data_IF_314089506894
#
_entry.id   IF_314089506894
#
_cell.length_a   1.000
_cell.length_b   1.000
_cell.length_c   1.000
_cell.angle_alpha   90.00
_cell.angle_beta   90.00
_cell.angle_gamma   90.00
#
_symmetry.space_group_name_H-M   'P 1'
#
loop_
_entity.id
_entity.type
_entity.pdbx_description
1 polymer ?
#
# COMPACT_ATOMS: atom_id res chain seq x y z
N UNK A 1 9.68 1.80 11.90
CA UNK A 1 10.41 1.56 11.16
C UNK A 1 11.14 0.24 11.68
N UNK A 2 11.34 -0.45 10.64
CA UNK A 2 12.19 -1.72 10.47
C UNK A 2 13.90 -1.78 10.65
N UNK A 3 14.10 -0.52 9.82
CA UNK A 3 15.88 0.04 10.17
C UNK A 3 16.49 -0.62 11.46
N UNK A 4 17.82 -0.70 10.93
CA UNK A 4 18.51 -0.88 12.43
C UNK A 4 18.68 0.20 13.68
N UNK A 5 18.73 -0.17 14.34
CA UNK A 5 19.02 0.80 15.93
C UNK A 5 17.44 1.61 16.01
N UNK A 6 16.82 1.46 15.29
CA UNK A 6 15.36 1.73 15.93
C UNK A 6 14.59 1.18 16.77
N UNK A 7 13.75 1.69 17.50
CA UNK A 7 12.54 0.90 17.81
C UNK A 7 11.38 0.82 17.47
N UNK A 8 10.29 -0.26 17.35
CA UNK A 8 9.64 -0.37 16.14
C UNK A 8 8.15 0.51 16.57
N UNK A 9 7.64 1.13 16.35
CA UNK A 9 6.44 1.83 16.37
C UNK A 9 7.05 3.30 16.81
N UNK A 10 8.48 4.04 16.61
CA UNK A 10 8.22 5.09 18.11
C UNK A 10 8.62 5.92 16.38
N UNK A 11 7.14 7.37 16.84
CA UNK A 11 7.28 8.52 16.09
C UNK A 11 8.90 8.97 16.08
N UNK A 12 9.20 10.25 14.52
CA UNK A 12 10.02 10.49 14.48
C UNK A 12 9.90 11.77 14.48
N UNK A 13 8.81 12.37 13.87
CA UNK A 13 8.26 13.80 14.23
C UNK A 13 7.46 14.26 14.71
N UNK A 14 7.24 15.30 15.72
CA UNK A 14 5.96 15.68 15.91
C UNK A 14 5.04 16.23 15.00
N UNK A 15 3.62 16.37 15.57
CA UNK A 15 2.78 16.89 14.62
C UNK A 15 2.98 18.56 13.79
N UNK A 16 3.11 19.09 14.14
CA UNK A 16 3.65 20.15 14.27
C UNK A 16 4.73 20.61 13.21
N UNK A 17 5.62 19.56 13.48
CA UNK A 17 6.73 19.42 12.29
C UNK A 17 6.32 18.65 10.84
N UNK A 18 5.44 17.99 10.75
CA UNK A 18 4.23 17.27 9.91
C UNK A 18 3.75 18.44 9.61
N UNK A 19 2.99 19.04 10.37
CA UNK A 19 2.30 20.19 9.82
C UNK A 19 2.96 21.00 8.70
N UNK A 20 4.34 21.36 9.26
CA UNK A 20 4.83 22.42 8.35
C UNK A 20 5.50 22.01 6.69
N UNK A 21 5.25 20.35 6.94
CA UNK A 21 6.12 19.31 6.21
C UNK A 21 4.76 19.33 4.35
N UNK A 22 3.94 18.93 5.34
CA UNK A 22 2.12 18.74 4.40
C UNK A 22 2.04 20.33 3.93
N UNK A 23 1.89 21.33 4.68
CA UNK A 23 1.31 22.63 4.23
C UNK A 23 2.18 23.07 3.16
N UNK A 24 3.70 23.15 3.10
CA UNK A 24 4.75 23.55 2.25
C UNK A 24 4.31 22.35 0.73
N UNK A 25 4.16 21.40 0.88
CA UNK A 25 4.03 20.21 -0.17
C UNK A 25 2.65 20.61 -0.80
N UNK A 26 1.42 20.75 -0.03
CA UNK A 26 0.10 21.34 -0.46
C UNK A 26 0.22 22.61 -0.92
N UNK A 27 0.53 23.29 -0.46
CA UNK A 27 0.74 24.88 -0.84
C UNK A 27 1.41 24.85 -2.72
N UNK A 28 1.87 24.00 -2.77
CA UNK A 28 2.73 23.62 -3.98
C UNK A 28 1.84 22.31 -4.89
N UNK A 29 0.55 22.43 -4.46
CA UNK A 29 -0.40 21.02 -5.36
C UNK A 29 0.37 19.57 -5.11
N UNK A 30 1.18 19.33 -4.58
CA UNK A 30 2.04 18.07 -4.28
C UNK A 30 1.29 17.53 -2.63
N UNK A 31 1.17 16.11 -3.08
CA UNK A 31 0.51 15.35 -2.65
C UNK A 31 1.93 14.83 -1.26
N UNK A 32 1.49 14.00 -0.04
CA UNK A 32 2.34 13.70 0.68
C UNK A 32 1.89 12.11 1.07
N UNK A 33 2.96 11.33 0.83
CA UNK A 33 2.81 10.03 1.26
C UNK A 33 3.56 9.97 2.67
N UNK A 34 3.20 9.19 4.20
CA UNK A 34 4.09 9.09 5.19
C UNK A 34 4.17 7.76 5.45
N UNK A 35 5.57 7.42 5.39
CA UNK A 35 6.14 6.15 5.94
C UNK A 35 6.05 6.32 7.30
N UNK A 36 4.67 5.04 7.78
CA UNK A 36 4.36 4.87 9.35
C UNK A 36 3.99 3.90 9.71
N UNK A 37 4.84 3.10 10.67
CA UNK A 37 4.31 1.53 11.29
C UNK A 37 3.98 1.86 12.65
N UNK A 38 4.20 2.59 13.54
CA UNK A 38 3.61 3.31 14.62
C UNK A 38 2.14 3.63 15.08
N UNK A 39 1.61 3.42 15.71
CA UNK A 39 0.30 3.93 16.17
C UNK A 39 0.16 5.36 16.33
N UNK A 40 1.00 6.15 17.16
CA UNK A 40 1.40 7.43 17.10
C UNK A 40 1.75 8.55 16.13
N UNK A 41 3.12 7.44 14.96
CA UNK A 41 3.60 8.00 13.90
C UNK A 41 2.39 8.16 12.82
N UNK A 42 1.47 7.49 12.78
CA UNK A 42 0.74 7.13 12.04
C UNK A 42 -0.74 8.26 12.19
N UNK A 43 -1.06 8.67 13.39
CA UNK A 43 -1.87 9.65 14.32
C UNK A 43 -1.17 10.78 13.70
N UNK A 44 0.11 10.55 13.96
CA UNK A 44 0.73 12.43 13.84
C UNK A 44 0.38 12.62 12.38
N UNK A 45 0.48 11.74 11.31
CA UNK A 45 0.71 11.80 10.16
C UNK A 45 -0.79 12.18 9.78
N UNK A 46 -1.92 11.49 10.08
CA UNK A 46 -3.17 12.11 10.14
C UNK A 46 -3.54 13.51 10.31
N UNK A 47 -2.97 13.89 11.40
CA UNK A 47 -3.46 15.03 12.38
C UNK A 47 -2.87 16.26 11.20
N UNK A 48 -1.52 16.11 10.52
CA UNK A 48 -0.95 16.90 10.01
C UNK A 48 -1.43 16.77 8.61
N UNK A 49 -2.61 16.80 8.03
CA UNK A 49 -3.24 15.78 6.68
C UNK A 49 -2.22 15.10 5.68
N UNK A 50 -1.24 14.20 6.17
CA UNK A 50 -0.70 13.34 5.17
C UNK A 50 -1.40 12.46 3.86
N UNK A 51 -1.68 12.29 3.11
CA UNK A 51 -2.64 12.07 2.16
C UNK A 51 -2.83 10.44 2.02
N UNK A 52 -1.48 10.01 2.16
CA UNK A 52 -1.75 8.82 2.15
C UNK A 52 -0.77 8.35 3.40
N UNK A 53 -0.58 7.14 3.73
CA UNK A 53 -0.22 6.31 4.93
C UNK A 53 0.52 4.96 4.29
N UNK A 54 1.83 4.53 4.27
CA UNK A 54 2.46 3.66 3.87
C UNK A 54 2.98 2.83 4.77
N UNK A 55 2.70 1.57 5.02
CA UNK A 55 2.34 0.39 5.85
C UNK A 55 1.26 0.23 6.82
N UNK A 56 1.40 1.27 7.46
CA UNK A 56 0.27 1.16 8.44
C UNK A 56 0.45 0.26 9.32
N UNK A 57 1.27 -0.37 9.89
CA UNK A 57 1.33 -1.87 10.56
C UNK A 57 0.46 -1.87 11.84
N UNK A 58 0.75 -0.91 12.95
CA UNK A 58 -0.10 -0.74 14.11
C UNK A 58 -0.91 0.08 14.04
N UNK A 59 -1.94 0.28 12.66
CA UNK A 59 -3.43 0.99 12.84
C UNK A 59 -4.29 0.67 13.48
N UNK A 60 -4.90 1.80 14.25
CA UNK A 60 -5.88 1.30 15.57
C UNK A 60 -7.32 2.13 14.85
N UNK A 61 -7.98 1.60 16.11
CA UNK A 61 -9.44 2.11 15.76
C UNK A 61 -9.66 3.87 15.30
N UNK A 62 -9.11 4.34 15.92
CA UNK A 62 -8.97 5.76 15.72
C UNK A 62 -7.79 6.31 14.85
N UNK A 63 -6.69 5.23 13.88
CA UNK A 63 -6.31 6.03 13.13
C UNK A 63 -6.62 5.73 11.76
N UNK A 64 -7.48 4.66 11.78
CA UNK A 64 -8.52 4.20 10.84
C UNK A 64 -9.64 5.17 10.41
N UNK A 65 -10.12 5.83 11.74
CA UNK A 65 -11.32 6.94 11.42
C UNK A 65 -11.12 7.95 10.96
N UNK A 66 -9.62 8.35 11.43
CA UNK A 66 -9.07 9.59 11.18
C UNK A 66 -8.48 9.51 9.71
N UNK A 67 -8.05 8.35 9.14
CA UNK A 67 -7.78 8.06 7.53
C UNK A 67 -9.13 8.80 6.95
N UNK A 68 -10.42 7.75 7.14
CA UNK A 68 -11.59 8.18 6.36
C UNK A 68 -12.27 9.53 6.54
N UNK A 69 -12.26 9.89 7.77
CA UNK A 69 -12.75 11.33 7.88
C UNK A 69 -11.48 12.55 7.16
N UNK A 70 -10.32 12.45 7.15
CA UNK A 70 -8.98 13.06 6.41
C UNK A 70 -9.60 12.81 4.70
N UNK A 71 -10.00 11.84 4.39
CA UNK A 71 -10.13 10.75 3.05
C UNK A 71 -8.54 10.65 2.71
N UNK A 72 -7.69 10.13 3.73
CA UNK A 72 -6.29 9.69 3.24
C UNK A 72 -6.20 8.37 3.36
N UNK A 73 -5.15 7.47 1.79
CA UNK A 73 -5.28 6.53 1.74
C UNK A 73 -4.43 5.50 2.69
N UNK A 74 -4.62 4.33 2.67
CA UNK A 74 -3.96 3.25 3.53
C UNK A 74 -3.28 2.47 2.34
N UNK A 75 -2.21 2.60 2.15
CA UNK A 75 -1.05 1.62 1.48
C UNK A 75 -0.44 0.41 2.19
N UNK A 76 -0.92 -0.45 2.10
CA UNK A 76 -0.62 -1.56 3.11
C UNK A 76 0.06 -2.71 2.29
N UNK A 77 1.48 -2.95 2.54
CA UNK A 77 2.23 -4.08 1.98
C UNK A 77 2.33 -5.09 2.68
N UNK A 78 0.93 -6.24 2.60
CA UNK A 78 0.75 -7.20 3.26
C UNK A 78 1.32 -8.23 2.74
N UNK A 79 2.09 -8.16 1.32
CA UNK A 79 2.95 -9.62 0.60
C UNK A 79 3.90 -9.37 1.50
N UNK A 80 4.88 -8.38 1.74
CA UNK A 80 6.61 -8.46 1.70
C UNK A 80 6.44 -9.38 3.06
N UNK A 81 5.61 -9.36 4.07
CA UNK A 81 6.04 -9.93 5.57
C UNK A 81 6.34 -11.30 5.02
N UNK A 82 5.60 -12.41 4.03
CA UNK A 82 5.74 -13.06 3.54
C UNK A 82 7.53 -13.62 2.85
N UNK A 83 7.71 -12.62 1.67
CA UNK A 83 8.91 -12.52 1.68
C UNK A 83 9.81 -12.52 2.90
N UNK A 84 9.76 -11.25 3.29
CA UNK A 84 11.03 -10.94 4.67
C UNK A 84 11.29 -12.41 5.23
N UNK A 85 10.16 -13.24 5.87
CA UNK A 85 9.84 -14.21 6.73
C UNK A 85 10.46 -15.38 6.45
N UNK A 86 10.32 -15.95 5.42
CA UNK A 86 10.30 -17.13 4.31
C UNK A 86 11.99 -17.02 3.27
N UNK A 87 12.31 -15.89 2.89
CA UNK A 87 13.20 -15.67 2.00
C UNK A 87 14.39 -14.75 2.54
N UNK A 88 14.02 -14.11 3.23
CA UNK A 88 14.99 -12.71 3.78
C UNK A 88 16.22 -12.94 4.59
N UNK A 89 16.40 -14.37 5.27
CA UNK A 89 17.44 -14.22 5.94
C UNK A 89 18.76 -14.78 4.43
N UNK A 90 18.31 -15.69 3.59
CA UNK A 90 18.61 -16.01 2.66
C UNK A 90 19.19 -14.72 1.41
N UNK A 91 18.76 -13.91 1.38
CA UNK A 91 18.95 -12.26 0.58
C UNK A 91 19.52 -11.72 1.50
N UNK A 92 19.87 -11.91 2.45
CA UNK A 92 21.02 -10.98 3.28
C UNK A 92 20.23 -10.09 4.54
N UNK A 93 18.98 -9.64 4.69
CA UNK A 93 17.96 -9.40 5.96
C UNK A 93 18.95 -9.35 6.74
N UNK A 94 18.94 -8.02 7.41
CA UNK A 94 19.29 -8.31 9.11
C UNK A 94 18.64 -9.22 10.08
N UNK A 95 19.12 -9.80 10.86
CA UNK A 95 18.32 -10.59 11.89
C UNK A 95 17.43 -9.54 12.94
N UNK A 96 18.18 -8.32 13.19
CA UNK A 96 17.37 -7.97 13.69
C UNK A 96 15.81 -7.01 12.74
N UNK A 97 15.72 -7.04 11.63
CA UNK A 97 15.35 -6.78 10.76
C UNK A 97 14.21 -7.83 10.42
N UNK A 98 14.62 -8.97 10.75
CA UNK A 98 13.86 -9.83 10.62
C UNK A 98 12.88 -10.55 11.81
N UNK A 99 13.48 -10.32 13.12
CA UNK A 99 12.92 -10.18 14.45
C UNK A 99 12.04 -8.84 14.39
N UNK A 100 12.06 -8.12 13.97
CA UNK A 100 10.85 -7.04 13.84
C UNK A 100 10.03 -6.96 13.16
N UNK A 101 9.91 -7.48 12.15
CA UNK A 101 9.21 -8.31 11.13
C UNK A 101 8.12 -9.20 11.52
N UNK A 102 8.82 -10.51 12.23
CA UNK A 102 7.79 -11.28 13.20
C UNK A 102 6.94 -11.04 14.36
N UNK A 103 7.32 -9.27 14.68
CA UNK A 103 6.22 -8.79 15.75
C UNK A 103 5.20 -7.59 15.04
N UNK A 104 5.25 -7.72 14.13
CA UNK A 104 5.30 -6.36 12.82
C UNK A 104 3.83 -6.98 12.00
N UNK A 105 4.16 -8.17 11.08
CA UNK A 105 3.41 -8.53 9.70
C UNK A 105 2.03 -9.00 10.17
N UNK A 106 1.56 -10.03 11.77
CA UNK A 106 0.84 -10.43 11.91
C UNK A 106 -0.38 -9.41 12.80
N UNK A 107 0.43 -8.81 12.65
CA UNK A 107 -0.63 -7.55 13.30
C UNK A 107 -0.80 -6.76 12.12
N UNK A 108 -0.15 -6.00 11.23
CA UNK A 108 -0.13 -5.46 10.17
C UNK A 108 -1.48 -6.12 9.66
N UNK A 109 -1.40 -7.65 9.04
CA UNK A 109 -2.92 -8.44 8.50
C UNK A 109 -4.03 -8.05 9.30
N UNK A 110 -3.90 -8.45 10.77
CA UNK A 110 -4.86 -7.94 11.17
C UNK A 110 -5.64 -6.38 11.49
N UNK A 111 -4.70 -5.54 10.88
CA UNK A 111 -5.13 -4.03 10.86
C UNK A 111 -5.90 -4.08 9.40
N UNK A 112 -5.30 -4.55 8.88
CA UNK A 112 -5.40 -4.21 7.33
C UNK A 112 -7.14 -4.69 6.70
N UNK A 113 -7.23 -6.29 7.83
CA UNK A 113 -8.80 -6.52 7.75
C UNK A 113 -10.04 -5.35 8.65
N UNK A 114 -9.35 -5.15 9.26
CA UNK A 114 -9.96 -3.66 10.11
C UNK A 114 -10.04 -2.95 9.67
N UNK A 115 -9.35 -2.45 8.76
CA UNK A 115 -9.77 -1.07 7.81
C UNK A 115 -10.36 -1.42 6.29
N UNK A 116 -10.25 -2.46 5.85
CA UNK A 116 -11.27 -2.99 4.70
C UNK A 116 -12.81 -3.10 5.37
N UNK A 117 -12.99 -3.87 6.47
CA UNK A 117 -13.99 -4.03 7.37
C UNK A 117 -14.71 -2.61 7.44
N UNK A 118 -13.61 -1.71 8.18
CA UNK A 118 -14.29 -0.27 8.54
C UNK A 118 -14.70 0.18 7.08
N UNK A 119 -14.24 0.55 6.02
CA UNK A 119 -14.69 1.03 4.38
C UNK A 119 -12.96 2.15 4.60
N UNK A 120 -12.34 1.61 5.04
CA UNK A 120 -11.34 2.75 4.74
C UNK A 120 -10.61 2.69 3.45
N UNK A 121 -10.19 3.31 2.54
CA UNK A 121 -9.78 3.48 1.40
C UNK A 121 -8.13 3.28 1.71
N UNK A 122 -7.76 2.19 0.58
CA UNK A 122 -7.07 0.96 0.52
C UNK A 122 -6.58 0.96 -0.95
N UNK A 123 -5.07 1.61 -0.63
CA UNK A 123 -4.33 1.56 -2.16
C UNK A 123 -3.50 0.31 -2.64
N UNK A 124 -3.15 0.33 -3.95
CA UNK A 124 -1.95 -1.19 -3.66
C UNK A 124 -0.96 -0.52 -3.59
N UNK A 125 -0.12 -0.95 -2.16
CA UNK A 125 1.43 -0.81 -2.24
C UNK A 125 2.04 -2.05 -1.94
N UNK A 126 3.20 -2.24 -2.74
CA UNK A 126 3.97 -3.39 -2.46
C UNK A 126 5.41 -3.46 -1.89
N UNK A 127 5.81 -2.52 -1.97
CA UNK A 127 7.21 -2.26 -1.21
C UNK A 127 9.00 -2.97 -1.77
N UNK A 128 8.45 -3.11 -3.47
CA UNK A 128 8.93 -4.09 -3.92
C UNK A 128 10.28 -3.41 -4.62
N UNK A 129 11.49 -4.01 -4.34
CA UNK A 129 12.89 -3.61 -3.74
C UNK A 129 13.56 -4.55 -2.53
N UNK A 130 12.04 -4.48 -1.60
CA UNK A 130 12.75 -5.45 -0.57
C UNK A 130 12.50 -6.49 -0.93
N UNK A 131 12.07 -7.08 -1.98
CA UNK A 131 11.87 -8.56 -2.98
C UNK A 131 11.96 -7.94 -4.04
N UNK A 132 12.38 -9.19 -5.34
CA UNK A 132 12.56 -9.11 -6.51
C UNK A 132 11.36 -8.23 -6.98
N UNK A 133 11.48 -7.19 -8.15
CA UNK A 133 10.15 -6.77 -9.13
C UNK A 133 10.08 -8.05 -9.93
N UNK A 134 8.64 -7.76 -10.24
CA UNK A 134 8.35 -9.04 -11.30
C UNK A 134 7.22 -10.03 -10.07
N UNK A 135 7.32 -9.63 -9.10
CA UNK A 135 6.64 -10.72 -7.65
C UNK A 135 5.26 -9.83 -7.45
N UNK A 136 5.14 -8.56 -7.40
CA UNK A 136 4.43 -7.50 -7.23
C UNK A 136 3.24 -8.06 -6.87
N UNK A 137 2.54 -8.48 -7.90
CA UNK A 137 1.35 -8.90 -8.23
C UNK A 137 0.84 -10.17 -7.25
N UNK A 138 1.65 -10.70 -6.48
CA UNK A 138 1.19 -11.45 -5.29
C UNK A 138 0.57 -11.07 -4.20
N UNK A 139 1.00 -9.35 -4.08
CA UNK A 139 0.27 -8.84 -3.04
C UNK A 139 -1.24 -8.92 -3.34
N UNK A 140 -2.16 -8.96 -4.77
CA UNK A 140 -3.31 -9.13 -5.16
C UNK A 140 -4.06 -10.16 -3.59
N UNK A 141 -3.24 -11.78 -4.14
CA UNK A 141 -4.20 -12.74 -3.38
C UNK A 141 -4.13 -12.89 -1.78
N UNK A 142 -3.27 -12.07 -1.48
CA UNK A 142 -2.93 -11.61 -0.09
C UNK A 142 -4.11 -10.52 0.36
N UNK A 143 -4.07 -9.67 -0.45
CA UNK A 143 -5.31 -8.41 0.20
C UNK A 143 -6.61 -9.11 0.17
N UNK A 144 -7.12 -10.36 -1.10
CA UNK A 144 -7.86 -10.84 -1.20
C UNK A 144 -7.74 -12.05 0.35
N UNK A 145 -7.32 -12.80 0.34
CA UNK A 145 -7.05 -13.22 1.40
C UNK A 145 -7.45 -12.73 3.10
N UNK A 146 -6.83 -11.73 2.95
CA UNK A 146 -6.88 -11.02 4.29
C UNK A 146 -8.34 -9.76 4.38
N UNK A 147 -9.17 -9.90 3.43
CA UNK A 147 -10.59 -9.31 3.56
C UNK A 147 -11.33 -8.86 2.04
N UNK A 148 -10.23 -8.23 1.48
CA UNK A 148 -10.73 -7.50 0.43
C UNK A 148 -12.03 -8.96 -0.52
N UNK A 149 -12.60 -8.13 -1.60
CA UNK A 149 -13.26 -8.71 -2.60
C UNK A 149 -12.25 -8.97 -3.86
N UNK A 150 -11.99 -9.96 -4.47
CA UNK A 150 -11.23 -9.54 -5.35
C UNK A 150 -11.16 -8.32 -6.72
N UNK A 151 -12.73 -8.22 -7.20
CA UNK A 151 -12.97 -6.86 -7.37
C UNK A 151 -12.26 -5.33 -6.04
N UNK A 152 -12.40 -5.66 -5.13
CA UNK A 152 -11.48 -4.27 -4.18
C UNK A 152 -10.60 -4.54 -4.02
N UNK A 153 -9.44 -5.54 -4.39
CA UNK A 153 -8.13 -6.20 -4.74
C UNK A 153 -7.64 -5.12 -5.95
N UNK A 154 -8.39 -5.55 -7.38
CA UNK A 154 -8.04 -4.89 -8.27
C UNK A 154 -8.39 -3.24 -8.61
N UNK A 155 -9.55 -2.74 -8.13
CA UNK A 155 -9.72 -1.39 -7.80
C UNK A 155 -8.96 -0.64 -7.32
N UNK A 156 -8.27 -1.12 -6.11
CA UNK A 156 -7.20 -0.61 -5.06
C UNK A 156 -5.65 -0.48 -6.14
N UNK A 157 -5.31 -1.24 -6.90
CA UNK A 157 -4.53 -1.13 -7.88
C UNK A 157 -4.71 0.05 -9.63
N UNK A 158 -5.87 0.04 -9.71
CA UNK A 158 -6.17 1.20 -10.86
C UNK A 158 -7.09 2.37 -10.45
N UNK A 159 -8.30 2.09 -10.61
CA UNK A 159 -8.99 3.41 -10.69
C UNK A 159 -8.69 4.00 -9.44
N UNK A 160 -8.87 3.78 -7.73
CA UNK A 160 -8.26 4.22 -6.28
C UNK A 160 -7.59 4.63 -6.53
N UNK A 161 -6.32 3.57 -6.91
CA UNK A 161 -4.91 4.65 -7.25
C UNK A 161 -4.61 5.70 -7.67
N UNK A 162 -5.60 5.81 -8.97
CA UNK A 162 -5.29 7.05 -9.86
C UNK A 162 -6.13 7.67 -9.02
N UNK A 163 -6.97 8.03 -8.93
CA UNK A 163 -7.62 9.21 -7.98
C UNK A 163 -7.11 9.82 -6.50
N UNK A 164 -6.14 8.54 -6.33
CA UNK A 164 -6.02 9.16 -5.20
C UNK A 164 -4.05 9.61 -5.16
N UNK A 165 -3.29 9.45 -6.56
CA UNK A 165 -2.72 9.70 -6.92
C UNK A 165 -2.79 11.31 -7.66
N UNK A 166 -3.95 11.68 -8.07
CA UNK A 166 -4.64 12.89 -8.74
C UNK A 166 -4.72 13.01 -10.26
N UNK A 167 -4.76 11.34 -10.96
CA UNK A 167 -4.47 10.96 -12.24
C UNK A 167 -5.73 10.16 -13.18
N UNK A 168 -6.74 10.28 -11.89
CA UNK A 168 -8.07 9.74 -11.99
C UNK A 168 -8.71 10.10 -13.72
N UNK A 169 -8.27 10.96 -14.12
CA UNK A 169 -8.85 11.34 -15.12
C UNK A 169 -7.75 11.02 -16.64
N UNK A 170 -6.63 9.87 -16.46
CA UNK A 170 -5.90 9.87 -17.43
C UNK A 170 -5.54 8.08 -17.46
N UNK A 171 -5.68 7.59 -15.79
CA UNK A 171 -5.54 5.74 -16.00
C UNK A 171 -6.36 5.45 -15.34
N UNK A 172 -6.51 4.01 -15.23
CA UNK A 172 -7.00 3.04 -14.09
C UNK A 172 -8.31 2.93 -14.42
N UNK A 173 -8.79 3.25 -15.95
CA UNK A 173 -9.55 2.80 -16.57
C UNK A 173 -9.84 2.32 -18.20
N UNK A 174 -10.62 1.40 -18.52
CA UNK A 174 -10.89 1.01 -19.82
C UNK A 174 -11.69 1.68 -20.31
N UNK A 175 -11.10 3.32 -20.62
CA UNK A 175 -11.88 4.04 -21.47
C UNK A 175 -12.08 4.70 -22.44
N UNK A 176 -12.44 5.62 -23.36
CA UNK A 176 -11.90 6.26 -24.35
C UNK A 176 -11.74 7.67 -24.04
N UNK A 177 -10.54 8.17 -24.47
CA UNK A 177 -9.70 9.06 -23.62
C UNK A 177 -8.88 8.92 -22.52
N UNK A 178 -8.75 7.28 -22.02
CA UNK A 178 -7.53 7.15 -20.64
C UNK A 178 -6.73 6.49 -21.92
N UNK A 179 -5.14 6.48 -20.68
CA UNK A 179 -4.02 5.85 -21.22
C UNK A 179 -4.39 4.26 -21.74
N UNK A 180 -3.78 4.07 -22.80
CA UNK A 180 -3.95 2.31 -23.22
C UNK A 180 -3.16 1.63 -22.39
N UNK A 181 -3.20 1.90 -21.30
CA UNK A 181 -1.83 0.68 -20.55
C UNK A 181 -3.31 -0.66 -19.87
N UNK A 182 -3.07 -1.62 -20.30
CA UNK A 182 -3.51 -2.74 -20.05
C UNK A 182 -2.99 -3.89 -19.63
N UNK A 183 -3.71 -4.52 -18.34
CA UNK A 183 -3.60 -6.15 -18.47
C UNK A 183 -4.12 -7.11 -18.51
N UNK A 184 -3.53 -7.96 -19.47
CA UNK A 184 -4.52 -9.40 -20.08
C UNK A 184 -4.04 -10.73 -19.00
N UNK A 185 -5.18 -11.44 -18.74
CA UNK A 185 -5.13 -12.99 -18.08
C UNK A 185 -6.11 -13.68 -18.94
N UNK A 186 -5.50 -14.91 -18.42
CA UNK A 186 -6.28 -16.11 -19.51
C UNK A 186 -7.32 -16.42 -18.61
N UNK A 187 -8.14 -16.25 -18.02
CA UNK A 187 -9.82 -16.63 -17.40
C UNK A 187 -9.86 -15.25 -16.72
N UNK A 188 -11.00 -15.47 -15.29
CA UNK A 188 -11.50 -14.29 -14.79
C UNK A 188 -10.84 -14.36 -13.36
N UNK A 189 -10.31 -13.12 -13.43
CA UNK A 189 -9.56 -12.90 -12.47
C UNK A 189 -10.69 -12.47 -11.26
N UNK A 190 -11.89 -12.39 -11.49
CA UNK A 190 -12.70 -12.07 -9.91
C UNK A 190 -12.74 -13.42 -9.82
N UNK A 191 -12.40 -14.69 -10.52
CA UNK A 191 -12.74 -16.05 -10.08
C UNK A 191 -11.79 -16.42 -8.85
N UNK A 192 -10.73 -16.39 -10.10
CA UNK A 192 -9.32 -16.16 -9.10
C UNK A 192 -8.15 -15.53 -9.71
N UNK A 193 -7.94 -14.59 -8.32
CA UNK A 193 -7.25 -13.38 -8.72
C UNK A 193 -5.63 -13.78 -8.76
N UNK A 194 -4.96 -14.97 -8.37
CA UNK A 194 -4.15 -15.40 -8.66
C UNK A 194 -3.30 -15.20 -10.13
N UNK A 195 -4.43 -15.12 -11.14
CA UNK A 195 -3.93 -15.26 -12.64
C UNK A 195 -2.96 -13.91 -13.08
N UNK A 196 -3.63 -12.36 -12.05
CA UNK A 196 -3.03 -11.77 -12.28
C UNK A 196 -0.94 -11.52 -11.83
N UNK A 197 -1.00 -13.26 -11.26
CA UNK A 197 0.67 -13.09 -10.90
C UNK A 197 1.51 -13.78 -12.18
N UNK A 198 0.38 -13.88 -13.13
CA UNK A 198 1.14 -14.52 -14.63
C UNK A 198 0.51 -14.07 -15.79
N UNK A 199 0.34 -12.39 -16.00
CA UNK A 199 0.10 -11.96 -17.01
C UNK A 199 0.17 -12.49 -18.76
N UNK A 200 -1.23 -12.62 -19.06
CA UNK A 200 -0.84 -13.04 -20.67
C UNK A 200 0.00 -11.82 -21.80
N UNK A 201 -0.43 -10.92 -21.17
CA UNK A 201 -0.43 -9.50 -21.90
C UNK A 201 -0.13 -8.43 -21.07
N UNK A 202 1.07 -7.62 -20.97
CA UNK A 202 1.12 -6.06 -20.40
C UNK A 202 1.75 -5.42 -21.84
N UNK A 203 0.24 -4.12 -22.10
CA UNK A 203 0.14 -3.21 -22.79
C UNK A 203 0.60 -2.12 -21.93
N UNK A 204 1.37 -0.88 -22.33
CA UNK A 204 1.60 0.29 -21.97
C UNK A 204 1.88 1.34 -23.21
N UNK A 205 0.81 2.53 -22.94
CA UNK A 205 0.71 3.36 -23.91
C UNK A 205 0.35 3.01 -25.57
N UNK A 206 -0.27 1.70 -25.26
CA UNK A 206 -0.68 1.08 -26.80
C UNK A 206 0.20 -0.14 -27.16
N UNK A 207 1.41 0.23 -26.72
CA UNK A 207 2.71 -0.91 -27.28
C UNK A 207 2.59 -1.71 -25.97
N UNK A 208 2.98 -3.62 -27.08
CA UNK A 208 2.99 -4.59 -25.95
C UNK A 208 4.03 -4.68 -25.48
N UNK A 209 4.52 -5.21 -24.36
CA UNK A 209 5.63 -5.41 -23.51
C UNK A 209 5.91 -7.11 -23.24
N UNK A 210 4.77 -7.87 -22.93
CA UNK A 210 4.82 -9.11 -23.16
C UNK A 210 3.44 -9.59 -23.73
#
# INVERSE_FOLDING_TARGET
MLSKGTKVGAPQYTVEELTALVDEAHSRGLKVASHAHGTQGIINALHAGADTIEHASFIDEEGIRLATANNAALSMDIYVTEYILGEGASAGILEESLEKERMTGSTQRANFRKAVEAGATIVYGTDAGVYPHGQNARQFSRMVRFGMTPLQAIQSATVTAAEVMGWGYDVGKIEAGFAADFVAVKGNPLGNIELLEEPAAVIKGGVRYR
#
